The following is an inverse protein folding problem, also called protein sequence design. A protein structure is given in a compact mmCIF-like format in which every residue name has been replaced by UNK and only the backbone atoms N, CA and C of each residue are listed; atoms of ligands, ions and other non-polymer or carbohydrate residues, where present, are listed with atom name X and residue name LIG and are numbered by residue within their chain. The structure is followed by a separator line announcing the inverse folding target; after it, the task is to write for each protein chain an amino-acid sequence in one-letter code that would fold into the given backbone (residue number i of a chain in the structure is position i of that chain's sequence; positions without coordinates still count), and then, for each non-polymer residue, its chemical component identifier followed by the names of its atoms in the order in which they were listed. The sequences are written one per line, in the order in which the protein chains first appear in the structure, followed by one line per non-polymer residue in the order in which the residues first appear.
data_IF_681910351014
#
_entry.id   IF_681910351014
#
_cell.length_a   1.000
_cell.length_b   1.000
_cell.length_c   1.000
_cell.angle_alpha   90.00
_cell.angle_beta   90.00
_cell.angle_gamma   90.00
#
_symmetry.space_group_name_H-M   'P 1'
#
loop_
_entity.id
_entity.type
_entity.pdbx_description
1 polymer ?
#
# COMPACT_ATOMS: atom_id res chain seq x y z
N UNK A 1 -20.66 -11.89 -23.67
CA UNK A 1 -19.26 -11.78 -23.50
C UNK A 1 -19.32 -10.50 -21.75
N UNK A 2 -19.69 -11.05 -21.01
CA UNK A 2 -20.10 -10.72 -19.92
C UNK A 2 -18.68 -9.63 -19.00
N UNK A 3 -18.79 -8.75 -19.26
CA UNK A 3 -17.51 -7.78 -18.84
C UNK A 3 -17.63 -7.71 -17.08
N UNK A 4 -17.19 -8.73 -16.32
CA UNK A 4 -16.32 -8.94 -15.13
C UNK A 4 -15.82 -7.97 -15.05
N UNK A 5 -16.56 -6.14 -14.61
CA UNK A 5 -15.58 -5.68 -14.12
C UNK A 5 -15.06 -5.82 -12.61
N UNK A 6 -14.23 -6.96 -12.36
CA UNK A 6 -13.10 -7.03 -10.75
C UNK A 6 -12.30 -5.36 -10.94
N UNK A 7 -12.86 -4.55 -9.94
CA UNK A 7 -12.04 -3.53 -9.91
C UNK A 7 -10.70 -3.84 -9.71
N UNK A 8 -9.87 -3.65 -10.97
CA UNK A 8 -8.33 -3.50 -10.84
C UNK A 8 -7.74 -2.80 -9.97
N UNK A 9 -7.65 -2.98 -8.87
CA UNK A 9 -6.94 -1.88 -8.01
C UNK A 9 -5.76 -1.84 -8.15
N UNK A 10 -4.96 -3.52 -8.67
CA UNK A 10 -3.61 -3.45 -9.05
C UNK A 10 -3.09 -2.60 -10.42
N UNK A 11 -4.29 -2.28 -11.50
CA UNK A 11 -3.81 -1.63 -12.95
C UNK A 11 -5.27 -0.18 -13.13
N UNK A 12 -4.10 0.59 -13.12
CA UNK A 12 -4.98 1.76 -13.31
C UNK A 12 -5.05 2.11 -15.00
N UNK A 13 -6.35 2.51 -15.50
CA UNK A 13 -6.26 2.77 -16.89
C UNK A 13 -5.54 3.13 -17.17
N UNK A 14 -5.11 3.33 -18.63
CA UNK A 14 -3.70 4.44 -19.19
C UNK A 14 -3.60 5.76 -19.35
N UNK A 15 -2.65 6.06 -18.51
CA UNK A 15 -2.92 8.02 -18.50
C UNK A 15 -2.26 8.37 -17.02
N UNK A 16 -2.36 7.43 -16.19
CA UNK A 16 -1.68 7.98 -14.45
C UNK A 16 0.24 7.37 -14.48
N UNK A 17 0.97 8.14 -14.88
CA UNK A 17 2.65 7.77 -14.53
C UNK A 17 2.49 6.58 -13.31
N UNK A 18 2.31 5.34 -12.87
CA UNK A 18 2.46 4.62 -12.20
C UNK A 18 3.34 3.79 -11.84
N UNK A 19 5.09 4.38 -11.35
CA UNK A 19 5.90 4.04 -11.59
C UNK A 19 6.07 2.21 -10.81
N UNK A 20 6.90 1.48 -11.23
CA UNK A 20 6.52 0.01 -11.00
C UNK A 20 6.47 -0.12 -9.94
N UNK A 21 7.40 0.55 -8.87
CA UNK A 21 7.09 0.62 -7.44
C UNK A 21 5.48 0.41 -6.91
N UNK A 22 5.15 1.73 -7.71
CA UNK A 22 3.22 1.98 -7.02
C UNK A 22 2.46 0.87 -7.23
N UNK A 23 3.22 0.39 -8.32
CA UNK A 23 2.27 -1.10 -8.44
C UNK A 23 2.40 -2.15 -7.55
N UNK A 24 4.30 -2.53 -7.42
CA UNK A 24 4.52 -3.79 -6.17
C UNK A 24 4.00 -3.34 -4.58
N UNK A 25 4.15 -1.85 -4.85
CA UNK A 25 3.19 -1.39 -3.19
C UNK A 25 1.63 -1.60 -2.97
N UNK A 26 1.24 -1.47 -3.83
CA UNK A 26 -0.23 -2.24 -3.78
C UNK A 26 -0.96 -3.06 -4.04
N UNK A 27 0.22 -4.21 -4.57
CA UNK A 27 0.03 -5.36 -5.03
C UNK A 27 0.83 -6.05 -3.30
N UNK A 28 1.69 -5.27 -2.71
CA UNK A 28 2.00 -5.60 -1.47
C UNK A 28 0.52 -5.35 -0.10
N UNK A 29 0.48 -4.14 -0.34
CA UNK A 29 -1.16 -4.05 0.43
C UNK A 29 -2.17 -4.63 0.36
N UNK A 30 -2.87 -5.12 -0.79
CA UNK A 30 -3.75 -6.03 -1.29
C UNK A 30 -3.24 -7.64 -1.09
N UNK A 31 -2.22 -8.04 -0.73
CA UNK A 31 -1.68 -9.22 0.37
C UNK A 31 -2.12 -9.36 1.72
N UNK A 32 -2.28 -8.40 2.63
CA UNK A 32 -2.48 -7.84 3.75
C UNK A 32 -4.05 -7.81 3.84
N UNK A 33 -4.06 -9.19 5.17
CA UNK A 33 -5.51 -9.45 5.78
C UNK A 33 -6.52 -7.59 6.04
N UNK A 34 -7.31 -7.74 5.54
CA UNK A 34 -8.07 -6.84 6.04
C UNK A 34 -7.78 -6.30 7.78
N UNK A 35 -8.00 -7.64 8.50
CA UNK A 35 -7.79 -7.72 9.77
C UNK A 35 -6.51 -7.05 10.27
N UNK A 36 -5.13 -6.99 9.46
CA UNK A 36 -3.77 -6.67 10.14
C UNK A 36 -4.31 -4.88 9.58
N UNK A 37 -4.90 -4.55 8.36
CA UNK A 37 -5.22 -3.33 8.05
C UNK A 37 -6.28 -2.69 8.91
N UNK A 38 -7.06 -2.91 9.49
CA UNK A 38 -7.45 -2.62 10.97
C UNK A 38 -7.65 -1.94 12.11
N UNK A 39 -5.97 -2.80 11.87
CA UNK A 39 -5.16 -2.52 13.11
C UNK A 39 -4.93 -1.20 13.06
N UNK A 40 -3.86 -0.76 11.87
CA UNK A 40 -3.47 0.10 11.44
C UNK A 40 -3.74 1.30 12.19
N UNK A 41 -3.34 2.71 13.34
CA UNK A 41 -3.68 3.57 13.37
C UNK A 41 -3.04 5.02 12.47
N UNK A 42 -3.59 6.07 12.01
CA UNK A 42 -3.01 6.75 11.60
C UNK A 42 -2.32 7.81 12.54
N UNK A 43 -2.30 8.28 13.63
CA UNK A 43 -2.03 8.31 14.49
C UNK A 43 -1.15 7.87 15.18
N UNK A 44 -0.25 7.00 14.80
CA UNK A 44 1.23 5.90 15.07
C UNK A 44 2.41 7.20 14.35
N UNK A 45 3.06 7.02 15.13
CA UNK A 45 4.64 7.24 14.43
C UNK A 45 5.04 6.85 13.56
N UNK A 46 5.96 7.32 13.14
CA UNK A 46 7.00 6.46 11.76
C UNK A 46 7.30 5.10 12.48
N UNK A 47 8.23 4.93 13.56
CA UNK A 47 8.63 3.81 14.33
C UNK A 47 7.65 3.18 14.68
N UNK A 48 6.38 3.33 15.17
CA UNK A 48 5.62 2.28 15.02
C UNK A 48 4.64 1.85 14.04
N UNK A 49 4.40 2.45 13.03
CA UNK A 49 4.37 1.90 11.42
C UNK A 49 4.93 0.88 10.90
N UNK A 50 6.28 0.98 11.00
CA UNK A 50 7.61 0.52 10.68
C UNK A 50 7.52 -1.28 11.68
N UNK A 51 7.19 -0.98 12.94
CA UNK A 51 7.21 -1.73 13.84
C UNK A 51 5.99 -2.94 13.78
N UNK A 52 4.81 -2.11 13.33
CA UNK A 52 3.55 -3.04 13.30
C UNK A 52 3.54 -3.60 11.40
N UNK A 53 3.83 -2.97 11.05
CA UNK A 53 4.02 -3.43 9.15
C UNK A 53 5.15 -4.69 9.48
N UNK A 54 5.78 -4.54 10.24
CA UNK A 54 7.93 -5.31 10.32
C UNK A 54 8.60 -5.77 8.83
N UNK A 55 8.08 -4.73 7.95
CA UNK A 55 8.33 -5.24 6.28
C UNK A 55 9.49 -3.83 6.25
N UNK A 56 9.33 -2.97 7.28
CA UNK A 56 10.45 -1.78 6.65
C UNK A 56 12.25 -2.37 7.30
N UNK A 57 12.68 -1.62 6.81
CA UNK A 57 14.50 -1.47 7.29
C UNK A 57 14.64 -0.45 8.43
N UNK A 58 15.92 -0.88 8.62
CA UNK A 58 16.39 0.09 9.61
C UNK A 58 16.77 1.84 9.25
N UNK A 59 16.57 1.96 7.69
CA UNK A 59 16.81 3.10 6.72
C UNK A 59 15.58 3.72 7.49
N UNK A 60 14.27 2.83 7.22
CA UNK A 60 13.02 3.85 6.87
C UNK A 60 12.22 3.52 5.94
N UNK A 61 12.82 2.85 4.79
CA UNK A 61 12.47 2.57 3.60
C UNK A 61 11.74 0.77 3.55
N UNK A 62 10.59 0.82 3.32
CA UNK A 62 9.62 -0.76 2.76
C UNK A 62 10.94 -1.38 2.34
N UNK A 63 10.60 -2.56 2.51
CA UNK A 63 11.19 -3.63 2.12
C UNK A 63 10.33 -4.37 0.96
N UNK A 64 10.51 -4.25 -0.30
CA UNK A 64 9.51 -3.99 -1.33
C UNK A 64 10.67 -4.20 -2.51
N UNK A 65 10.35 -6.10 -2.74
CA UNK A 65 11.22 -6.36 -4.28
C UNK A 65 10.24 -6.07 -5.77
N UNK A 66 11.15 -5.86 -6.30
CA UNK A 66 11.02 -5.04 -7.93
C UNK A 66 10.05 -3.92 -7.91
N UNK A 67 11.59 -2.87 -7.44
CA UNK A 67 10.96 -1.32 -7.07
C UNK A 67 12.07 -0.82 -7.68
N UNK A 68 11.84 0.71 -8.45
CA UNK A 68 12.38 1.19 -9.24
C UNK A 68 12.91 2.83 -8.12
N UNK A 69 12.46 2.63 -7.08
CA UNK A 69 12.75 3.37 -5.87
C UNK A 69 12.65 3.12 -4.74
N UNK A 70 13.22 3.62 -3.32
CA UNK A 70 12.98 3.05 -2.32
C UNK A 70 11.16 4.08 -2.05
N UNK A 71 10.84 3.12 -1.22
CA UNK A 71 9.23 3.92 -0.77
C UNK A 71 9.44 4.09 0.60
N UNK A 72 9.58 5.64 1.18
CA UNK A 72 9.73 5.89 2.92
C UNK A 72 8.33 6.04 2.98
N UNK A 73 8.14 5.91 4.72
CA UNK A 73 6.87 5.81 4.96
C UNK A 73 6.30 7.17 4.78
N UNK A 74 6.34 7.89 4.51
CA UNK A 74 5.23 9.21 4.38
C UNK A 74 4.71 8.20 3.15
N UNK A 75 5.61 7.77 2.04
CA UNK A 75 4.65 7.11 0.80
C UNK A 75 3.49 6.11 1.01
N UNK A 76 4.44 4.91 1.80
CA UNK A 76 3.77 4.35 2.20
C UNK A 76 1.94 4.52 2.81
N UNK A 77 2.43 5.41 3.83
CA UNK A 77 1.21 5.90 4.38
C UNK A 77 -0.04 6.53 3.71
N UNK A 78 0.49 7.09 2.66
CA UNK A 78 -0.57 7.87 1.93
C UNK A 78 -1.19 6.81 0.68
N UNK A 79 -0.15 5.98 0.20
CA UNK A 79 -0.94 4.48 -0.28
C UNK A 79 -1.50 3.62 0.32
N UNK A 80 -1.25 3.17 1.67
CA UNK A 80 -2.21 2.77 2.57
C UNK A 80 -3.10 3.27 3.11
N UNK A 81 -3.22 4.52 3.14
CA UNK A 81 -4.61 5.53 3.25
C UNK A 81 -5.41 5.19 2.10
N UNK A 82 -4.90 5.71 1.49
CA UNK A 82 -5.96 5.46 -0.55
C UNK A 82 -6.45 3.96 -0.60
N UNK A 83 -5.71 2.77 -0.20
CA UNK A 83 -5.76 1.61 0.13
C UNK A 83 -6.82 1.14 0.85
N UNK A 84 -7.08 1.71 2.28
CA UNK A 84 -8.50 1.77 3.09
C UNK A 84 -9.43 2.39 2.93
N UNK A 85 -9.23 3.68 1.93
CA UNK A 85 -10.56 3.74 1.27
C UNK A 85 -11.05 3.48 0.24
N UNK A 86 -9.90 3.12 -0.41
CA UNK A 86 -10.39 2.31 -1.66
C UNK A 86 -11.07 0.82 -1.31
N UNK A 87 -10.72 -0.01 -0.39
CA UNK A 87 -11.58 -1.12 0.22
C UNK A 87 -12.53 -0.88 1.31
N UNK A 88 -12.65 0.46 1.60
CA UNK A 88 -13.85 0.82 2.41
C UNK A 88 -13.83 0.50 3.36
N UNK A 89 -12.55 -0.32 4.20
CA UNK A 89 -12.39 -0.37 5.49
C UNK A 89 -11.90 1.07 6.28
N UNK A 90 -13.42 1.53 5.84
CA UNK A 90 -12.96 2.91 6.97
C UNK A 90 -13.79 2.99 8.11
N UNK A 91 -13.62 2.92 9.09
CA UNK A 91 -14.28 2.69 10.60
C UNK A 91 -14.48 4.29 10.95
#
# INVERSE_FOLDING_TARGET
MTANATPDYEHLPPGQPMDETDVSLRAYLSRLSDEHLAKYDPSWTDEQVMEWDGNFRMDGNLMLVCVERDVDIDEFRHVLEDHLRFRRITK
#
